data_IF_786599465209
#
_entry.id   IF_786599465209
#
_cell.length_a   1.000
_cell.length_b   1.000
_cell.length_c   1.000
_cell.angle_alpha   90.00
_cell.angle_beta   90.00
_cell.angle_gamma   90.00
#
_symmetry.space_group_name_H-M   'P 1'
#
loop_
_entity.id
_entity.type
_entity.pdbx_description
1 polymer ?
#
# COMPACT_ATOMS: atom_id res chain seq x y z
N UNK A 1 0.88 14.14 -24.46
CA UNK A 1 1.20 14.94 -23.09
C UNK A 1 -0.55 14.54 -22.55
N UNK A 2 -0.76 13.39 -21.68
CA UNK A 2 -1.93 13.58 -20.90
C UNK A 2 -2.32 14.40 -19.89
N UNK A 3 -3.22 15.02 -20.53
CA UNK A 3 -4.03 16.25 -19.56
C UNK A 3 -3.72 15.36 -17.86
N UNK A 4 -3.10 16.39 -16.95
CA UNK A 4 -3.12 16.20 -15.56
C UNK A 4 -4.19 16.23 -15.17
N UNK A 5 -4.98 14.76 -14.78
CA UNK A 5 -6.15 14.28 -14.18
C UNK A 5 -6.37 15.08 -12.67
N UNK A 6 -7.25 16.05 -12.40
CA UNK A 6 -7.43 16.39 -10.70
C UNK A 6 -7.86 15.16 -10.08
N UNK A 7 -7.32 15.51 -8.26
CA UNK A 7 -8.28 14.56 -7.51
C UNK A 7 -9.72 13.85 -8.06
N UNK A 8 -10.41 14.73 -8.14
CA UNK A 8 -12.25 14.01 -8.52
C UNK A 8 -12.30 13.25 -9.64
N UNK A 9 -11.14 13.93 -11.04
CA UNK A 9 -11.23 13.56 -11.85
C UNK A 9 -10.99 11.69 -11.83
N UNK A 10 -9.89 11.72 -10.87
CA UNK A 10 -8.81 10.25 -10.60
C UNK A 10 -10.15 9.49 -9.78
N UNK A 11 -10.84 10.15 -8.81
CA UNK A 11 -11.66 9.37 -7.83
C UNK A 11 -13.13 9.09 -8.81
N UNK A 12 -13.58 9.59 -9.61
CA UNK A 12 -14.47 9.14 -10.99
C UNK A 12 -13.93 7.85 -11.25
N UNK A 13 -13.12 8.11 -12.41
CA UNK A 13 -12.51 7.14 -13.04
C UNK A 13 -11.96 5.63 -12.58
N UNK A 14 -11.74 6.05 -10.74
CA UNK A 14 -11.30 4.86 -10.02
C UNK A 14 -12.94 4.01 -9.39
N UNK A 15 -14.08 4.81 -9.28
CA UNK A 15 -15.02 4.31 -9.06
C UNK A 15 -15.97 3.63 -10.05
N UNK A 16 -15.70 4.19 -11.38
CA UNK A 16 -16.48 2.78 -12.23
C UNK A 16 -15.54 1.93 -12.38
N UNK A 17 -14.40 1.68 -11.63
CA UNK A 17 -13.65 0.29 -12.29
C UNK A 17 -13.68 -0.59 -11.36
N UNK A 18 -13.61 -0.21 -9.95
CA UNK A 18 -13.43 -1.12 -8.81
C UNK A 18 -14.73 -1.20 -7.98
N UNK A 19 -14.90 -2.60 -7.61
CA UNK A 19 -16.57 -2.84 -6.74
C UNK A 19 -16.68 -1.73 -5.31
N UNK A 20 -17.74 -1.71 -5.23
CA UNK A 20 -18.28 -0.44 -4.57
C UNK A 20 -17.17 -0.19 -2.72
N UNK A 21 -17.30 -1.72 -2.70
CA UNK A 21 -16.79 -1.76 -1.12
C UNK A 21 -15.31 -1.85 -1.37
N UNK A 22 -14.98 -2.11 -2.12
CA UNK A 22 -12.90 -1.94 -2.87
C UNK A 22 -13.15 -0.07 -3.20
N UNK A 23 -14.15 0.44 -3.46
CA UNK A 23 -13.79 1.86 -4.04
C UNK A 23 -13.88 2.91 -2.32
N UNK A 24 -14.70 2.51 -1.66
CA UNK A 24 -14.59 2.72 -0.27
C UNK A 24 -13.47 2.59 0.77
N UNK A 25 -13.26 1.59 0.98
CA UNK A 25 -11.71 0.86 1.14
C UNK A 25 -10.45 2.27 0.65
N UNK A 26 -10.75 2.72 -0.10
CA UNK A 26 -9.65 3.29 -1.31
C UNK A 26 -9.90 4.61 -0.68
N UNK A 27 -11.03 4.79 -0.48
CA UNK A 27 -11.35 6.83 0.21
C UNK A 27 -10.61 6.52 1.44
N UNK A 28 -10.80 5.74 2.49
CA UNK A 28 -10.56 5.32 3.52
C UNK A 28 -9.24 5.85 3.86
N UNK A 29 -8.41 4.97 2.81
CA UNK A 29 -7.00 4.94 2.75
C UNK A 29 -6.21 6.04 2.69
N UNK A 30 -6.69 7.10 1.55
CA UNK A 30 -6.49 8.28 0.98
C UNK A 30 -6.41 8.92 2.33
N UNK A 31 -7.88 9.13 2.60
CA UNK A 31 -8.01 10.35 3.62
C UNK A 31 -6.81 9.85 5.13
N UNK A 32 -6.60 8.68 5.50
CA UNK A 32 -5.96 7.93 6.06
C UNK A 32 -4.39 8.31 6.19
N UNK A 33 -4.29 7.92 5.16
CA UNK A 33 -2.66 8.43 4.22
C UNK A 33 -2.79 9.94 4.82
N UNK A 34 -3.62 10.75 3.90
CA UNK A 34 -3.11 12.33 4.22
C UNK A 34 -2.90 12.47 5.53
N UNK A 35 -3.87 12.30 6.35
CA UNK A 35 -3.60 12.31 8.03
C UNK A 35 -2.06 12.24 8.63
N UNK A 36 -2.10 11.19 8.06
CA UNK A 36 -0.74 10.60 8.78
C UNK A 36 0.33 11.60 7.64
N UNK A 37 0.65 12.00 6.53
CA UNK A 37 1.13 12.42 6.12
C UNK A 37 1.34 14.22 6.65
N UNK A 38 0.19 14.76 7.07
CA UNK A 38 0.40 15.81 7.58
C UNK A 38 1.25 15.70 9.28
N UNK A 39 1.18 14.57 9.78
CA UNK A 39 1.68 13.78 10.76
C UNK A 39 2.86 14.11 10.76
N UNK A 40 3.90 13.26 9.60
CA UNK A 40 4.92 13.16 9.79
C UNK A 40 5.67 14.17 8.67
N UNK A 41 4.91 15.04 8.39
CA UNK A 41 5.42 16.28 7.43
C UNK A 41 6.39 15.49 6.33
N UNK A 42 5.17 14.55 5.47
CA UNK A 42 5.04 14.20 4.06
C UNK A 42 4.16 15.18 3.42
N UNK A 43 4.21 15.03 2.05
CA UNK A 43 3.56 15.63 1.21
C UNK A 43 1.77 15.30 1.02
N UNK A 44 0.97 16.03 1.75
CA UNK A 44 -0.81 15.04 2.10
C UNK A 44 -1.27 15.31 0.80
N UNK A 45 -1.09 15.95 -0.49
CA UNK A 45 -1.94 15.68 -1.82
C UNK A 45 -1.38 14.47 -2.21
N UNK A 46 0.13 14.35 -2.62
CA UNK A 46 0.95 12.74 -2.72
C UNK A 46 0.38 11.78 -2.32
N UNK A 47 0.24 11.47 -0.80
CA UNK A 47 -0.15 10.68 -0.14
C UNK A 47 -1.79 10.21 0.00
N UNK A 48 -2.81 11.10 -0.28
CA UNK A 48 -4.03 11.22 -0.77
C UNK A 48 -4.09 10.58 -1.41
N UNK A 49 -3.30 10.86 -3.17
CA UNK A 49 -3.54 10.74 -4.24
C UNK A 49 -2.90 9.15 -4.09
N UNK A 50 -1.64 8.68 -3.74
CA UNK A 50 -0.96 7.61 -3.20
C UNK A 50 -2.03 6.47 -2.96
N UNK A 51 -2.79 6.97 -1.81
CA UNK A 51 -3.90 6.00 -0.89
C UNK A 51 -5.34 5.60 -1.94
N UNK A 52 -5.46 7.00 -2.66
CA UNK A 52 -6.97 6.95 -2.99
C UNK A 52 -6.50 5.17 -4.57
N UNK A 53 -5.30 5.81 -4.96
CA UNK A 53 -4.81 4.50 -6.37
C UNK A 53 -4.26 3.12 -5.72
N UNK A 54 -3.79 3.29 -4.52
CA UNK A 54 -3.03 2.11 -3.89
C UNK A 54 -3.08 0.68 -4.82
N UNK A 55 -5.11 0.74 -4.84
CA UNK A 55 -5.68 -0.45 -5.23
C UNK A 55 -6.28 -0.67 -6.61
N UNK A 56 -5.90 0.52 -7.45
CA UNK A 56 -6.47 0.47 -8.70
C UNK A 56 -6.23 -0.39 -9.49
N UNK A 57 -5.53 -1.49 -9.47
CA UNK A 57 -5.29 -2.46 -10.26
C UNK A 57 -6.08 -3.67 -9.40
N UNK A 58 -6.96 -3.53 -8.52
CA UNK A 58 -8.05 -4.42 -8.35
C UNK A 58 -9.64 -4.47 -9.12
N UNK A 59 -8.96 -3.45 -10.18
CA UNK A 59 -10.24 -4.14 -11.14
C UNK A 59 -10.11 -5.73 -11.36
N UNK A 60 -8.47 -5.83 -12.07
CA UNK A 60 -8.32 -7.41 -12.15
C UNK A 60 -8.47 -8.27 -11.70
N UNK A 61 -9.64 -9.37 -12.39
CA UNK A 61 -9.86 -10.46 -11.20
C UNK A 61 -8.23 -11.15 -11.10
N UNK A 62 -8.19 -12.00 -9.91
CA UNK A 62 -6.71 -12.81 -9.52
C UNK A 62 -6.22 -13.38 -10.51
N UNK A 63 -6.93 -14.35 -11.23
CA UNK A 63 -6.49 -15.08 -12.22
C UNK A 63 -5.71 -14.37 -13.64
N UNK A 64 -6.13 -13.00 -14.07
CA UNK A 64 -5.75 -12.29 -15.31
C UNK A 64 -4.60 -11.29 -14.54
N UNK A 65 -4.44 -11.10 -13.37
CA UNK A 65 -3.22 -10.54 -13.12
C UNK A 65 -1.91 -10.64 -13.40
N UNK A 66 -1.52 -12.21 -13.69
CA UNK A 66 -0.16 -12.70 -14.19
C UNK A 66 -0.09 -12.60 -15.50
N UNK A 67 -1.14 -12.65 -16.37
CA UNK A 67 -1.09 -12.20 -18.05
C UNK A 67 -1.08 -10.70 -17.88
N UNK A 68 -1.61 -10.51 -17.11
CA UNK A 68 -1.42 -8.75 -17.43
C UNK A 68 0.19 -7.90 -16.72
N UNK A 69 0.19 -8.70 -15.95
CA UNK A 69 2.09 -8.25 -15.47
C UNK A 69 3.09 -8.49 -16.66
N UNK A 70 2.93 -10.40 -17.10
CA UNK A 70 3.33 -10.71 -18.50
C UNK A 70 3.05 -9.79 -19.67
N UNK A 71 2.62 -9.09 -20.36
CA UNK A 71 2.34 -8.19 -21.45
C UNK A 71 2.66 -6.86 -21.08
N UNK A 72 2.92 -6.59 -19.64
CA UNK A 72 3.54 -5.48 -19.41
C UNK A 72 5.27 -5.65 -19.22
N UNK A 73 5.32 -6.80 -19.26
CA UNK A 73 6.94 -6.98 -19.19
C UNK A 73 6.95 -6.66 -17.84
N UNK A 74 6.43 -6.88 -16.69
CA UNK A 74 6.27 -6.48 -14.86
C UNK A 74 7.22 -7.92 -14.65
N UNK A 75 8.78 -7.44 -13.68
CA UNK A 75 9.12 -8.88 -13.41
C UNK A 75 8.69 -9.11 -12.09
N UNK A 76 8.48 -10.31 -11.76
CA UNK A 76 8.14 -10.86 -10.50
C UNK A 76 9.16 -12.23 -10.28
N UNK A 77 8.80 -12.84 -8.68
CA UNK A 77 9.37 -14.02 -8.23
C UNK A 77 7.87 -15.14 -8.42
N UNK A 78 8.57 -16.36 -7.82
CA UNK A 78 7.91 -17.53 -7.19
C UNK A 78 6.62 -17.03 -6.45
N UNK A 79 7.41 -16.61 -5.59
CA UNK A 79 6.01 -15.60 -4.45
C UNK A 79 4.85 -15.73 -5.36
N UNK A 80 5.28 -14.29 -5.90
CA UNK A 80 3.70 -13.62 -6.81
C UNK A 80 3.23 -14.48 -7.93
N UNK A 81 4.06 -15.45 -8.60
CA UNK A 81 3.53 -16.22 -9.24
C UNK A 81 2.43 -17.47 -8.46
N UNK A 82 3.01 -17.86 -7.31
CA UNK A 82 1.89 -18.98 -6.50
C UNK A 82 0.84 -17.86 -5.48
N UNK A 83 1.13 -16.88 -5.67
CA UNK A 83 0.21 -15.48 -5.14
C UNK A 83 0.19 -14.46 -5.84
N UNK A 84 -0.70 -14.85 -6.70
CA UNK A 84 -1.12 -13.63 -8.23
C UNK A 84 -1.74 -12.15 -7.95
N UNK A 85 -2.35 -12.07 -6.56
CA UNK A 85 -3.11 -11.43 -6.04
C UNK A 85 -2.10 -10.34 -5.43
N UNK A 86 -0.90 -10.43 -5.08
CA UNK A 86 0.63 -9.55 -4.93
C UNK A 86 0.75 -8.74 -6.08
N UNK A 87 0.66 -8.79 -7.37
CA UNK A 87 0.34 -8.35 -8.53
C UNK A 87 -0.39 -7.36 -8.47
N UNK A 88 -1.41 -6.89 -7.95
CA UNK A 88 -1.68 -5.66 -8.32
C UNK A 88 -1.52 -4.27 -7.25
N UNK A 89 -0.44 -4.35 -6.61
CA UNK A 89 1.16 -3.58 -6.35
C UNK A 89 1.40 -3.09 -7.33
N UNK A 90 1.97 -3.87 -8.04
CA UNK A 90 3.07 -3.95 -9.25
C UNK A 90 2.23 -3.50 -10.66
N UNK A 91 1.44 -3.77 -10.88
CA UNK A 91 0.33 -3.60 -11.69
C UNK A 91 -0.21 -1.76 -11.90
N UNK A 92 -0.48 -2.09 -10.28
CA UNK A 92 -0.85 -0.62 -10.08
C UNK A 92 0.35 0.77 -10.40
N UNK A 93 1.31 0.47 -9.95
CA UNK A 93 2.09 1.28 -9.89
C UNK A 93 2.59 1.58 -11.75
N UNK A 94 2.29 0.53 -12.47
CA UNK A 94 2.14 1.03 -13.68
C UNK A 94 0.93 2.03 -14.00
N UNK A 95 -0.15 1.37 -13.71
CA UNK A 95 -1.47 1.44 -14.09
C UNK A 95 -1.64 3.48 -13.89
N UNK A 96 -1.16 3.87 -12.85
CA UNK A 96 -1.20 5.36 -12.42
C UNK A 96 -0.92 6.30 -13.41
N UNK A 97 0.23 5.61 -13.84
CA UNK A 97 0.71 6.59 -15.26
C UNK A 97 0.10 6.75 -16.19
N UNK A 98 -0.66 5.06 -16.68
CA UNK A 98 -1.18 5.13 -17.58
C UNK A 98 -2.76 5.56 -17.93
N UNK A 99 -3.16 5.79 -16.62
CA UNK A 99 -5.19 5.64 -16.69
C UNK A 99 -4.63 6.76 -15.93
N UNK A 100 -4.39 7.73 -15.56
CA UNK A 100 -5.12 8.31 -14.22
C UNK A 100 -3.79 9.40 -13.86
N UNK A 101 -2.94 9.86 -14.75
CA UNK A 101 -2.30 10.79 -15.43
C UNK A 101 -1.08 11.52 -14.13
N UNK A 102 -0.98 10.51 -13.47
CA UNK A 102 0.10 10.78 -12.13
C UNK A 102 1.50 10.33 -12.41
N UNK A 103 2.12 11.23 -12.72
CA UNK A 103 3.36 11.12 -13.16
C UNK A 103 4.35 11.75 -12.12
N UNK A 104 4.33 10.73 -11.12
CA UNK A 104 5.19 10.85 -9.85
C UNK A 104 5.62 9.87 -9.22
N UNK A 105 6.70 9.89 -9.73
CA UNK A 105 7.65 8.21 -9.17
C UNK A 105 7.47 7.60 -7.64
N UNK A 106 7.39 8.75 -6.98
CA UNK A 106 7.71 8.65 -5.27
C UNK A 106 5.99 7.82 -5.24
N UNK A 107 4.66 8.63 -5.41
CA UNK A 107 3.90 7.91 -6.11
C UNK A 107 3.52 6.38 -6.25
N UNK A 108 3.69 6.18 -7.55
CA UNK A 108 4.18 4.55 -8.03
C UNK A 108 4.95 3.63 -6.85
N UNK A 109 6.05 4.37 -7.08
CA UNK A 109 6.57 3.41 -5.68
C UNK A 109 6.25 3.00 -4.76
N UNK A 110 5.25 3.85 -3.85
CA UNK A 110 4.57 3.98 -2.96
C UNK A 110 3.39 2.95 -3.06
N UNK A 111 3.15 2.71 -4.27
CA UNK A 111 1.95 1.85 -4.72
C UNK A 111 2.60 0.47 -4.91
N UNK A 112 3.56 0.78 -5.60
CA UNK A 112 4.44 -0.55 -5.62
C UNK A 112 4.37 -1.56 -4.50
N UNK A 113 4.93 -0.30 -3.33
CA UNK A 113 5.13 -1.50 -2.05
C UNK A 113 4.15 -1.35 -1.25
N UNK A 114 3.06 -0.75 -1.35
CA UNK A 114 1.91 -0.69 -0.09
C UNK A 114 1.82 -2.29 0.39
N UNK A 115 1.96 -3.46 -0.55
CA UNK A 115 1.37 -4.85 0.32
C UNK A 115 2.38 -5.40 0.56
N UNK A 116 3.25 -5.79 0.03
CA UNK A 116 4.37 -6.60 0.71
C UNK A 116 5.79 -5.54 1.66
N UNK A 117 5.69 -4.03 1.04
CA UNK A 117 6.70 -3.58 1.66
C UNK A 117 8.30 -3.83 0.78
N UNK A 118 9.22 -3.56 1.68
CA UNK A 118 10.53 -4.08 0.87
C UNK A 118 11.28 -3.27 2.06
N UNK A 119 12.99 -3.37 2.05
CA UNK A 119 14.22 -2.53 2.40
C UNK A 119 13.81 -0.75 1.99
N UNK A 120 14.81 -0.32 2.85
CA UNK A 120 14.98 1.52 2.70
C UNK A 120 13.17 1.65 2.08
N UNK A 121 12.55 1.70 2.41
CA UNK A 121 11.39 2.45 2.22
C UNK A 121 11.44 3.87 2.83
N UNK A 122 10.85 4.57 1.91
CA UNK A 122 10.84 6.35 1.89
C UNK A 122 9.21 6.37 3.03
N UNK A 123 9.14 7.79 3.56
CA UNK A 123 8.48 7.89 4.28
C UNK A 123 7.05 7.82 3.72
N UNK A 124 6.57 8.31 2.63
CA UNK A 124 5.36 7.94 1.74
C UNK A 124 5.24 6.41 1.49
N UNK A 125 6.09 5.83 1.31
CA UNK A 125 5.81 3.99 0.90
C UNK A 125 5.27 3.89 2.44
N UNK A 126 5.83 4.35 3.69
CA UNK A 126 5.34 3.70 5.08
C UNK A 126 4.06 4.29 5.20
N UNK A 127 3.75 5.46 5.07
CA UNK A 127 2.48 5.67 5.09
C UNK A 127 1.46 5.30 4.64
N UNK A 128 1.32 4.52 3.27
CA UNK A 128 0.82 3.96 2.14
C UNK A 128 0.47 2.47 2.78
N UNK A 129 1.77 1.87 3.24
CA UNK A 129 1.50 0.72 3.70
C UNK A 129 0.22 0.76 4.31
N UNK A 130 1.12 1.36 6.30
CA UNK A 130 0.54 1.85 6.97
C UNK A 130 -1.12 2.08 6.82
N UNK A 131 -1.70 3.35 6.27
CA UNK A 131 -2.52 3.50 6.20
C UNK A 131 -3.96 2.36 5.81
N UNK A 132 -3.28 1.64 4.46
CA UNK A 132 -4.22 0.27 4.32
C UNK A 132 -4.57 -0.39 5.48
N UNK A 133 -3.70 -0.41 6.59
CA UNK A 133 -3.92 -1.39 7.43
C UNK A 133 -4.72 -0.58 8.35
N UNK A 134 -4.86 0.69 8.78
CA UNK A 134 -5.47 0.93 9.56
C UNK A 134 -6.55 2.28 9.38
N UNK A 135 -7.49 1.77 8.14
CA UNK A 135 -8.47 2.71 7.09
C UNK A 135 -9.71 2.40 8.56
N UNK A 136 -10.53 3.59 8.08
CA UNK A 136 -11.57 3.26 9.02
C UNK A 136 -12.67 1.94 9.03
N UNK A 137 -12.73 1.61 7.64
CA UNK A 137 -13.72 0.55 7.25
C UNK A 137 -13.24 -1.11 7.57
N UNK A 138 -11.48 -0.94 8.46
CA UNK A 138 -10.70 -2.40 8.42
C UNK A 138 -11.67 -2.61 10.08
N UNK A 139 -11.57 -3.88 9.96
CA UNK A 139 -12.22 -4.69 11.61
C UNK A 139 -11.35 -6.36 11.56
N UNK A 140 -10.61 -6.17 12.53
CA UNK A 140 -9.37 -7.16 13.14
C UNK A 140 -8.79 -6.63 14.38
N UNK A 141 -8.86 -7.89 15.11
CA UNK A 141 -8.56 -7.57 16.46
C UNK A 141 -7.60 -6.70 16.86
N UNK A 142 -5.90 -6.69 16.17
CA UNK A 142 -4.93 -5.80 16.46
C UNK A 142 -4.83 -4.32 15.97
N UNK A 143 -6.37 -4.30 15.24
CA UNK A 143 -6.33 -2.79 14.54
C UNK A 143 -6.42 -1.41 15.28
N UNK A 144 -6.90 -1.43 16.27
CA UNK A 144 -6.96 -0.79 17.14
C UNK A 144 -5.90 0.08 18.26
N UNK A 145 -5.07 -1.40 18.03
CA UNK A 145 -3.97 -0.59 18.95
C UNK A 145 -2.74 -0.04 17.82
N UNK A 146 -2.70 -0.75 16.01
CA UNK A 146 -2.52 0.19 15.61
C UNK A 146 -2.78 1.31 15.43
N UNK A 147 -3.91 1.27 15.13
CA UNK A 147 -4.22 3.00 15.39
C UNK A 147 -4.35 3.84 16.60
N UNK A 148 -3.93 3.44 17.78
CA UNK A 148 -3.18 4.05 18.70
C UNK A 148 -1.63 4.70 18.12
N UNK A 149 -1.00 3.70 18.01
CA UNK A 149 0.37 3.79 17.55
C UNK A 149 0.33 5.10 16.70
N UNK A 150 -0.48 4.46 15.71
CA UNK A 150 -0.75 6.12 14.24
C UNK A 150 -0.76 7.21 15.01
N UNK A 151 -1.48 7.47 16.11
CA UNK A 151 -1.35 8.73 16.93
C UNK A 151 0.31 9.49 17.69
N UNK A 152 0.38 7.62 18.09
CA UNK A 152 1.60 8.01 19.38
C UNK A 152 3.27 7.95 19.18
N UNK A 153 3.23 6.81 17.99
CA UNK A 153 4.71 6.38 17.87
C UNK A 153 4.98 7.06 16.36
N UNK A 154 6.37 7.03 16.73
CA UNK A 154 6.93 7.32 15.26
C UNK A 154 6.98 6.42 14.28
N UNK A 155 7.07 7.44 13.42
CA UNK A 155 6.95 6.37 11.93
C UNK A 155 7.11 4.59 11.73
N UNK A 156 8.94 4.92 12.39
CA UNK A 156 9.54 3.51 11.93
C UNK A 156 8.86 2.54 13.00
N UNK A 157 8.57 2.96 14.23
CA UNK A 157 7.93 2.20 15.21
C UNK A 157 6.70 1.41 14.47
N UNK A 158 5.99 2.71 14.39
CA UNK A 158 4.58 2.40 13.57
C UNK A 158 4.60 0.91 12.59
N UNK A 159 5.47 1.25 11.48
CA UNK A 159 5.68 0.35 10.68
C UNK A 159 6.38 -1.03 10.91
N UNK A 160 7.35 -1.22 12.44
CA UNK A 160 8.12 -2.25 12.55
C UNK A 160 6.67 -2.93 13.38
N UNK A 161 5.57 -2.33 14.44
CA UNK A 161 4.22 -3.23 14.71
C UNK A 161 3.53 -3.59 13.54
N UNK A 162 3.39 -2.62 12.60
CA UNK A 162 2.18 -3.04 11.42
C UNK A 162 3.19 -4.37 11.01
N UNK A 163 4.09 -4.30 10.63
CA UNK A 163 5.12 -5.22 9.76
C UNK A 163 5.26 -6.52 10.38
N UNK A 164 5.17 -6.65 12.13
CA UNK A 164 5.56 -7.64 12.76
C UNK A 164 3.86 -7.98 12.97
N UNK A 165 2.24 -7.53 12.52
CA UNK A 165 1.23 -7.92 12.87
C UNK A 165 0.89 -8.96 11.50
N UNK A 166 1.46 -8.12 10.62
CA UNK A 166 1.12 -9.06 8.65
C UNK A 166 1.49 -10.03 8.93
N UNK A 167 3.56 -10.29 9.40
CA UNK A 167 3.76 -11.62 9.04
C UNK A 167 3.16 -12.74 10.36
N UNK A 168 2.91 -12.16 11.52
CA UNK A 168 2.09 -13.20 12.76
C UNK A 168 1.19 -13.22 11.96
N UNK A 169 0.21 -13.32 10.71
CA UNK A 169 -1.28 -12.65 10.43
C UNK A 169 -1.32 -14.05 8.86
N UNK A 170 -0.15 -13.79 8.47
CA UNK A 170 0.40 -14.56 7.20
C UNK A 170 0.90 -16.06 7.53
N UNK A 171 1.36 -16.11 8.57
CA UNK A 171 2.11 -17.50 8.93
C UNK A 171 0.92 -17.55 9.74
N UNK A 172 0.03 -17.16 10.80
CA UNK A 172 -0.64 -18.23 10.83
C UNK A 172 -1.96 -18.69 10.16
N UNK A 173 -2.31 -17.78 8.84
CA UNK A 173 -2.80 -18.56 8.21
C UNK A 173 -2.24 -19.38 6.79
N UNK A 174 -1.22 -19.92 7.25
CA UNK A 174 -0.33 -21.03 6.43
C UNK A 174 -0.11 -20.46 5.14
N UNK A 175 0.10 -19.06 4.96
CA UNK A 175 0.48 -18.61 3.45
C UNK A 175 2.38 -18.48 3.61
N UNK A 176 2.48 -17.95 2.21
CA UNK A 176 3.49 -17.78 2.27
C UNK A 176 4.13 -16.32 2.39
N UNK A 177 5.38 -16.35 3.28
CA UNK A 177 5.78 -15.06 3.82
C UNK A 177 6.99 -14.09 2.28
N UNK A 178 6.38 -12.88 2.23
CA UNK A 178 7.29 -12.77 1.27
C UNK A 178 8.79 -11.91 1.44
N UNK A 179 9.59 -12.18 1.00
CA UNK A 179 11.10 -11.92 1.47
C UNK A 179 11.12 -10.51 1.87
N UNK A 180 10.54 -9.59 1.40
CA UNK A 180 10.54 -8.08 1.43
C UNK A 180 10.05 -7.40 2.56
N UNK A 181 8.91 -8.19 2.83
CA UNK A 181 8.23 -7.77 4.19
C UNK A 181 9.26 -8.02 5.43
N UNK A 182 9.47 -9.26 5.46
CA UNK A 182 11.11 -9.39 6.58
C UNK A 182 12.24 -8.78 6.48
N UNK A 183 12.73 -8.76 4.85
CA UNK A 183 13.57 -7.68 4.94
C UNK A 183 13.21 -6.25 5.73
N UNK A 184 12.34 -5.88 5.79
CA UNK A 184 11.87 -4.33 5.94
C UNK A 184 11.58 -4.18 7.43
N UNK A 185 11.38 -5.33 7.95
CA UNK A 185 11.01 -5.24 9.29
C UNK A 185 12.19 -5.40 10.26
N UNK A 186 13.03 -6.56 9.26
CA UNK A 186 14.92 -6.66 9.72
C UNK A 186 15.68 -5.64 9.64
N UNK A 187 15.46 -4.65 8.71
CA UNK A 187 16.06 -3.38 8.80
C UNK A 187 15.32 -2.40 9.95
N UNK A 188 14.56 -2.12 10.35
CA UNK A 188 14.29 -1.29 11.34
C UNK A 188 14.79 -1.69 12.58
N UNK A 189 14.82 -2.86 12.81
CA UNK A 189 15.50 -3.50 13.60
C UNK A 189 16.55 -3.66 14.19
N UNK A 190 17.58 -3.56 12.79
CA UNK A 190 19.31 -3.65 12.47
C UNK A 190 19.17 -2.37 13.02
N UNK A 191 18.40 -1.08 12.75
CA UNK A 191 18.52 0.07 12.93
C UNK A 191 18.46 0.66 14.46
N UNK A 192 18.14 -0.31 15.48
CA UNK A 192 17.70 -0.05 16.57
C UNK A 192 16.44 0.59 17.30
N UNK A 193 15.12 0.26 15.63
CA UNK A 193 14.14 0.40 16.06
C UNK A 193 13.16 -0.30 17.24
N UNK A 194 12.54 -0.15 18.25
CA UNK A 194 11.94 -0.87 19.31
C UNK A 194 10.40 -1.19 18.74
N UNK A 195 9.49 -1.77 19.18
CA UNK A 195 8.28 -2.32 19.04
C UNK A 195 8.14 -1.43 20.33
N UNK A 196 6.80 -0.72 20.09
CA UNK A 196 6.52 -0.07 20.87
C UNK A 196 5.46 -0.71 22.18
N UNK A 197 5.80 -0.33 23.43
CA UNK A 197 5.31 -1.34 24.83
C UNK A 197 3.68 -0.62 24.50
#
# INVERSE_FOLDING_TARGET
MNAKLSYDERKKLLAARLKPSRFRHSLGVAETAAQLAARFGVDAEAARTAGLLHDCAREFPNEAMRAEADKRQIPYGPIERAMPLLLHAYLGAVRVRELYGVDDDAISQAIYRHTVGGPQMTRLDKIIWYADMIEPSRDYPEVEMLRRLAREASLDEMLLAGLTESIKFVAAKGHLLHPRTIEARNELLLRGVKLPV
#
